data_IF_546406725125
#
_entry.id   IF_546406725125
#
_cell.length_a   1.000
_cell.length_b   1.000
_cell.length_c   1.000
_cell.angle_alpha   90.00
_cell.angle_beta   90.00
_cell.angle_gamma   90.00
#
_symmetry.space_group_name_H-M   'P 1'
#
loop_
_entity.id
_entity.type
_entity.pdbx_description
1 polymer ?
#
# COMPACT_ATOMS: atom_id res chain seq x y z
N UNK A 1 16.35 33.06 26.98
CA UNK A 1 15.54 33.49 25.79
C UNK A 1 14.97 31.91 25.14
N UNK A 2 15.12 31.15 25.57
CA UNK A 2 14.42 29.97 25.06
C UNK A 2 13.65 29.05 26.10
N UNK A 3 13.70 29.08 27.43
CA UNK A 3 12.85 28.94 28.48
C UNK A 3 11.04 28.91 27.85
N UNK A 4 10.53 30.01 27.77
CA UNK A 4 9.35 30.53 27.51
C UNK A 4 9.02 29.68 26.27
N UNK A 5 9.89 29.89 25.02
CA UNK A 5 9.38 29.21 23.69
C UNK A 5 9.64 27.25 24.11
N UNK A 6 10.37 26.56 24.98
CA UNK A 6 10.22 25.30 25.31
C UNK A 6 8.81 24.66 26.27
N UNK A 7 8.78 25.95 26.55
CA UNK A 7 7.19 25.61 27.72
C UNK A 7 5.83 25.15 26.55
N UNK A 8 5.83 26.27 26.07
CA UNK A 8 4.80 26.59 24.77
C UNK A 8 4.71 25.15 24.02
N UNK A 9 6.07 24.88 23.65
CA UNK A 9 6.26 23.70 22.60
C UNK A 9 5.76 22.41 23.39
N UNK A 10 6.38 22.52 24.58
CA UNK A 10 5.61 21.26 25.60
C UNK A 10 4.83 21.16 25.32
N UNK A 11 3.98 22.04 25.86
CA UNK A 11 2.68 21.70 26.26
C UNK A 11 1.44 22.02 25.06
N UNK A 12 1.82 22.75 23.61
CA UNK A 12 0.79 22.49 22.92
C UNK A 12 1.30 21.36 22.02
N UNK A 13 2.62 20.83 21.66
CA UNK A 13 2.87 19.75 20.97
C UNK A 13 2.02 18.20 20.80
N UNK A 14 1.38 17.90 22.52
CA UNK A 14 0.24 16.85 22.60
C UNK A 14 -0.85 16.97 22.03
N UNK A 15 -1.48 18.50 22.00
CA UNK A 15 -2.64 18.95 20.91
C UNK A 15 -2.34 18.83 19.51
N UNK A 16 -1.06 18.98 18.95
CA UNK A 16 -0.83 18.99 17.87
C UNK A 16 -0.92 17.66 17.07
N UNK A 17 -0.57 17.09 18.00
CA UNK A 17 -0.23 15.52 18.07
C UNK A 17 -1.57 14.73 17.81
N UNK A 18 -2.12 14.89 18.66
CA UNK A 18 -3.66 14.12 18.99
C UNK A 18 -4.43 14.33 17.81
N UNK A 19 -4.43 15.87 16.98
CA UNK A 19 -5.13 16.13 15.80
C UNK A 19 -4.45 15.51 14.52
N UNK A 20 -2.97 15.30 14.62
CA UNK A 20 -2.60 14.61 13.70
C UNK A 20 -2.56 12.62 13.61
N UNK A 21 -2.79 12.28 15.08
CA UNK A 21 -2.76 11.23 15.10
C UNK A 21 -3.62 10.46 13.75
N UNK A 22 -5.34 10.82 14.33
CA UNK A 22 -6.07 10.10 13.07
C UNK A 22 -5.85 10.22 11.85
N UNK A 23 -4.90 11.15 11.45
CA UNK A 23 -4.38 11.48 10.04
C UNK A 23 -3.19 10.32 9.98
N UNK A 24 -2.84 10.05 10.50
CA UNK A 24 -1.84 8.74 10.60
C UNK A 24 -1.91 7.46 10.85
N UNK A 25 -2.76 7.73 11.85
CA UNK A 25 -3.90 6.24 11.60
C UNK A 25 -4.74 5.24 10.27
N UNK A 26 -4.94 6.60 9.56
CA UNK A 26 -5.55 6.33 8.34
C UNK A 26 -4.69 6.05 7.21
N UNK A 27 -3.58 6.88 7.29
CA UNK A 27 -2.74 6.81 6.52
C UNK A 27 -2.20 5.35 6.73
N UNK A 28 -1.68 4.86 8.09
CA UNK A 28 -1.34 3.51 7.89
C UNK A 28 -2.11 2.92 7.76
N UNK A 29 -3.27 2.48 8.22
CA UNK A 29 -4.52 1.89 7.74
C UNK A 29 -4.81 1.72 5.60
N UNK A 30 -4.68 2.80 5.07
CA UNK A 30 -4.57 2.55 3.66
C UNK A 30 -3.31 2.07 3.43
N UNK A 31 -2.07 2.28 4.32
CA UNK A 31 -1.22 1.42 4.03
C UNK A 31 -1.34 -0.39 4.30
N UNK A 32 -1.53 -0.27 5.19
CA UNK A 32 -1.79 -1.68 5.43
C UNK A 32 -2.72 -2.54 4.28
N UNK A 33 -3.95 -1.44 3.94
CA UNK A 33 -5.07 -2.13 3.11
C UNK A 33 -4.08 -2.27 1.58
N UNK A 34 -3.92 -1.39 1.40
CA UNK A 34 -2.92 -1.47 -0.32
C UNK A 34 -1.94 -2.42 -0.29
N UNK A 35 -0.68 -2.70 0.94
CA UNK A 35 0.43 -3.27 1.18
C UNK A 35 -0.04 -5.06 1.12
N UNK A 36 -1.22 -5.31 1.81
CA UNK A 36 -2.00 -6.37 2.41
C UNK A 36 -2.03 -6.95 1.04
N UNK A 37 -2.50 -6.36 0.16
CA UNK A 37 -2.95 -7.32 -1.26
C UNK A 37 -1.95 -8.34 -1.47
N UNK A 38 -1.94 -9.54 -1.38
CA UNK A 38 -0.73 -10.13 -1.78
C UNK A 38 -0.72 -10.39 -3.56
N UNK A 39 0.44 -10.20 -3.62
CA UNK A 39 0.71 -10.38 -5.29
C UNK A 39 -0.34 -11.32 -6.20
N UNK A 40 -0.22 -12.91 -5.10
CA UNK A 40 -1.56 -13.51 -6.32
C UNK A 40 -2.89 -12.89 -6.05
N UNK A 41 -3.14 -12.73 -5.18
CA UNK A 41 -4.29 -12.45 -5.41
C UNK A 41 -4.89 -10.95 -6.76
N UNK A 42 -3.46 -10.59 -6.62
CA UNK A 42 -3.83 -9.39 -8.29
C UNK A 42 -2.95 -10.01 -9.44
N UNK A 43 -2.57 -11.21 -9.44
CA UNK A 43 -2.27 -12.33 -10.60
C UNK A 43 -4.08 -13.02 -11.22
N UNK A 44 -4.18 -13.82 -10.01
CA UNK A 44 -5.93 -14.02 -10.29
C UNK A 44 -6.92 -13.22 -10.48
N UNK A 45 -6.72 -12.00 -10.27
CA UNK A 45 -7.52 -10.96 -10.79
C UNK A 45 -7.46 -10.38 -12.33
N UNK A 46 -6.00 -10.44 -12.27
CA UNK A 46 -5.67 -9.72 -13.60
C UNK A 46 -5.88 -11.07 -14.76
N UNK A 47 -5.29 -12.29 -14.46
CA UNK A 47 -6.06 -13.41 -15.35
C UNK A 47 -7.59 -13.18 -15.49
N UNK A 48 -8.04 -13.11 -14.44
CA UNK A 48 -9.42 -13.33 -14.16
C UNK A 48 -10.41 -12.48 -15.58
N UNK A 49 -9.56 -11.29 -15.48
CA UNK A 49 -10.13 -9.98 -16.13
C UNK A 49 -9.17 -11.00 -17.79
N UNK A 50 -8.38 -11.19 -17.78
CA UNK A 50 -7.35 -11.38 -19.50
C UNK A 50 -8.90 -12.23 -19.81
N UNK A 51 -9.22 -13.58 -18.97
CA UNK A 51 -9.67 -14.67 -19.61
C UNK A 51 -11.18 -13.78 -19.96
N UNK A 52 -11.75 -12.78 -19.61
CA UNK A 52 -13.03 -12.16 -19.76
C UNK A 52 -12.86 -11.35 -20.66
N UNK A 53 -11.83 -10.88 -20.87
CA UNK A 53 -11.57 -10.00 -22.44
C UNK A 53 -10.92 -10.74 -23.72
N UNK A 54 -10.39 -11.42 -23.45
CA UNK A 54 -9.38 -12.23 -24.34
C UNK A 54 -9.10 -13.86 -24.62
N UNK A 55 -9.63 -14.17 -23.58
CA UNK A 55 -10.39 -15.87 -23.83
C UNK A 55 -9.22 -16.57 -23.33
N UNK A 56 -8.98 -17.83 -23.21
CA UNK A 56 -8.08 -19.28 -22.47
C UNK A 56 -6.62 -18.47 -22.94
N UNK A 57 -6.37 -18.21 -24.18
CA UNK A 57 -5.18 -18.39 -24.47
C UNK A 57 -4.39 -16.88 -23.62
N UNK A 58 -5.54 -16.01 -24.13
CA UNK A 58 -4.37 -14.58 -23.69
C UNK A 58 -4.47 -14.53 -22.11
N UNK A 59 -5.19 -15.00 -21.18
CA UNK A 59 -5.52 -15.55 -19.99
C UNK A 59 -3.81 -16.18 -19.47
N UNK A 60 -3.93 -16.93 -19.90
CA UNK A 60 -2.50 -17.96 -20.39
C UNK A 60 -0.98 -16.87 -19.98
N UNK A 61 -1.28 -16.35 -21.00
CA UNK A 61 0.14 -15.33 -21.43
C UNK A 61 0.10 -14.43 -20.18
N UNK A 62 -0.94 -13.46 -19.73
CA UNK A 62 -1.03 -12.53 -18.63
C UNK A 62 -0.32 -13.59 -17.27
N UNK A 63 -1.27 -14.47 -17.01
CA UNK A 63 -0.64 -14.92 -15.53
C UNK A 63 0.64 -15.46 -15.84
N UNK A 64 0.92 -16.45 -16.88
CA UNK A 64 2.53 -16.88 -16.78
C UNK A 64 3.64 -15.78 -16.76
N UNK A 65 3.50 -14.30 -17.18
CA UNK A 65 3.97 -12.83 -17.80
C UNK A 65 3.93 -12.28 -15.80
N UNK A 66 3.15 -12.33 -15.64
CA UNK A 66 2.75 -11.83 -14.19
C UNK A 66 3.80 -12.57 -13.22
N UNK A 67 3.76 -14.29 -13.40
CA UNK A 67 4.35 -15.02 -12.24
C UNK A 67 5.61 -14.57 -13.03
N UNK A 68 6.03 -14.74 -13.94
CA UNK A 68 7.71 -14.64 -14.13
C UNK A 68 8.51 -12.88 -13.06
N UNK A 69 7.47 -12.00 -13.29
CA UNK A 69 7.76 -10.98 -13.14
C UNK A 69 7.79 -10.66 -11.65
N UNK A 70 7.06 -11.90 -10.95
CA UNK A 70 7.15 -11.68 -9.17
C UNK A 70 8.15 -13.13 -8.94
N UNK A 71 8.78 -13.53 -9.71
CA UNK A 71 10.15 -14.96 -9.40
C UNK A 71 10.93 -13.52 -9.82
N UNK A 72 11.07 -12.51 -10.12
CA UNK A 72 12.57 -11.34 -10.58
C UNK A 72 12.72 -10.15 -9.35
N UNK A 73 11.45 -10.61 -8.44
CA UNK A 73 10.98 -9.45 -7.10
C UNK A 73 10.58 -8.12 -7.44
N UNK A 74 10.17 -8.07 -8.33
CA UNK A 74 9.63 -7.09 -8.72
C UNK A 74 7.92 -6.77 -7.62
N UNK A 75 7.17 -7.63 -7.20
CA UNK A 75 6.26 -7.38 -6.60
C UNK A 75 6.61 -6.70 -4.65
N UNK A 76 8.11 -7.07 -4.42
CA UNK A 76 9.00 -6.85 -3.25
C UNK A 76 8.81 -5.65 -3.02
N UNK A 77 9.42 -4.87 -3.84
CA UNK A 77 9.81 -3.60 -4.05
C UNK A 77 8.73 -2.24 -4.01
N UNK A 78 7.29 -2.42 -3.99
CA UNK A 78 6.69 -1.43 -3.61
C UNK A 78 6.23 -1.21 -2.22
#
# INVERSE_FOLDING_TARGET
>A
MTIGLRWVVDHYRPFFQSVKAPFDLLLQWFGIALHSVPPVVMIIVAGLAAWQFGGRKVAGVIVGALIFMGLIGVWQDA
#
